data_IF_582148778062
#
_entry.id   IF_582148778062
#
_cell.length_a   1.000
_cell.length_b   1.000
_cell.length_c   1.000
_cell.angle_alpha   90.00
_cell.angle_beta   90.00
_cell.angle_gamma   90.00
#
_symmetry.space_group_name_H-M   'P 1'
#
loop_
_entity.id
_entity.type
_entity.pdbx_description
1 polymer ?
#
# COMPACT_ATOMS: atom_id res chain seq x y z
N UNK A 1 9.90 0.75 9.45
CA UNK A 1 9.42 0.07 8.64
C UNK A 1 8.75 0.66 7.81
N UNK A 2 8.78 0.98 6.30
CA UNK A 2 7.60 1.73 5.50
C UNK A 2 6.31 1.05 5.45
N UNK A 3 6.26 0.12 5.36
CA UNK A 3 4.96 -1.14 5.42
C UNK A 3 3.90 -0.79 6.68
N UNK A 4 4.87 -1.03 7.57
CA UNK A 4 4.17 -1.02 8.68
C UNK A 4 3.47 0.55 9.31
N UNK A 5 4.52 1.58 8.82
CA UNK A 5 4.13 3.32 8.54
C UNK A 5 3.08 3.42 7.67
N UNK A 6 2.98 3.05 6.54
CA UNK A 6 2.03 3.17 5.53
C UNK A 6 1.10 2.39 5.85
N UNK A 7 0.48 1.11 6.77
CA UNK A 7 -0.61 0.82 7.39
C UNK A 7 -0.91 1.60 8.48
N UNK A 8 -0.07 2.27 9.31
CA UNK A 8 -0.67 2.85 9.98
C UNK A 8 -1.16 4.34 9.76
N UNK A 9 -0.60 5.15 9.01
CA UNK A 9 -1.01 5.98 8.76
C UNK A 9 -1.54 6.85 7.23
N UNK A 10 -1.61 6.07 6.57
CA UNK A 10 -2.34 5.57 4.92
C UNK A 10 -3.13 4.69 5.33
N UNK A 11 -4.97 5.38 5.08
CA UNK A 11 -6.12 4.70 5.41
C UNK A 11 -6.19 3.57 3.72
N UNK A 12 -5.70 4.01 2.83
CA UNK A 12 -6.15 3.06 1.79
C UNK A 12 -4.93 1.78 2.05
N UNK A 13 -3.72 1.81 2.27
CA UNK A 13 -2.53 0.96 2.58
C UNK A 13 -3.37 0.37 3.90
N UNK A 14 -4.12 0.90 4.75
CA UNK A 14 -4.96 0.16 6.23
C UNK A 14 -5.34 -0.65 5.86
N UNK A 15 -6.81 -0.37 4.54
CA UNK A 15 -7.82 -1.00 3.94
C UNK A 15 -7.57 -1.94 2.92
N UNK A 16 -6.58 -1.80 2.24
CA UNK A 16 -5.71 -2.73 1.25
C UNK A 16 -4.74 -3.83 2.25
N UNK A 17 -4.23 -3.70 3.43
CA UNK A 17 -3.84 -4.77 4.02
C UNK A 17 -4.73 -5.64 5.01
N UNK A 18 -5.92 -4.89 5.42
CA UNK A 18 -7.23 -5.72 6.23
C UNK A 18 -7.91 -6.44 5.31
N UNK A 19 -7.98 -6.51 4.41
CA UNK A 19 -8.50 -7.45 3.21
C UNK A 19 -7.79 -8.94 3.24
N UNK A 20 -6.67 -9.03 3.15
CA UNK A 20 -5.71 -10.30 3.45
C UNK A 20 -5.86 -10.77 4.69
N UNK A 21 -5.39 -9.88 5.57
CA UNK A 21 -5.72 -9.90 7.35
C UNK A 21 -6.86 -10.93 7.50
N UNK A 22 -8.01 -10.06 6.59
CA UNK A 22 -9.25 -10.74 7.48
C UNK A 22 -9.25 -11.90 6.81
N UNK A 23 -8.82 -12.56 5.45
CA UNK A 23 -8.53 -13.90 4.81
C UNK A 23 -7.89 -14.51 5.44
N UNK A 24 -7.39 -14.11 6.70
CA UNK A 24 -6.52 -15.47 7.93
C UNK A 24 -4.69 -15.13 7.01
N UNK A 25 -4.55 -14.49 5.91
CA UNK A 25 -2.76 -14.60 5.97
C UNK A 25 -2.03 -13.73 6.36
N UNK A 26 -0.75 -14.70 6.83
CA UNK A 26 -0.10 -14.88 7.82
C UNK A 26 0.99 -13.10 7.82
N UNK A 27 0.88 -12.47 8.65
CA UNK A 27 1.28 -11.30 8.84
C UNK A 27 2.23 -10.72 8.02
N UNK A 28 3.49 -11.10 7.92
CA UNK A 28 4.69 -11.42 6.59
C UNK A 28 4.27 -11.77 5.23
N UNK A 29 3.28 -12.18 5.07
CA UNK A 29 2.43 -12.13 3.65
C UNK A 29 1.49 -10.78 3.35
N UNK A 30 0.74 -10.80 4.37
CA UNK A 30 0.15 -9.13 4.52
C UNK A 30 1.17 -7.88 4.00
N UNK A 31 2.94 -8.00 4.54
CA UNK A 31 3.46 -7.13 4.49
C UNK A 31 4.01 -7.25 3.12
N UNK A 32 4.60 -8.44 2.84
CA UNK A 32 4.75 -8.19 1.27
C UNK A 32 3.86 -7.68 0.44
N UNK A 33 2.72 -7.78 0.46
CA UNK A 33 1.86 -7.15 -0.33
C UNK A 33 1.67 -5.78 -0.02
N UNK A 34 1.68 -4.81 1.03
CA UNK A 34 2.04 -3.31 1.39
C UNK A 34 3.18 -3.15 0.58
N UNK A 35 4.60 -3.76 0.78
CA UNK A 35 5.39 -3.40 0.30
C UNK A 35 5.88 -3.50 -1.28
N UNK A 36 4.97 -4.45 -1.85
CA UNK A 36 4.77 -4.69 -3.70
C UNK A 36 3.83 -3.05 -4.12
N UNK A 37 3.01 -3.11 -2.96
CA UNK A 37 1.80 -2.15 -3.74
C UNK A 37 2.56 -0.90 -3.18
N UNK A 38 3.35 -0.22 -2.22
CA UNK A 38 4.31 0.81 -2.12
C UNK A 38 5.25 0.92 -3.74
N UNK A 39 5.97 0.27 -3.63
CA UNK A 39 6.78 -0.10 -5.29
C UNK A 39 5.93 0.55 -6.43
N UNK A 40 4.81 0.19 -6.31
CA UNK A 40 3.63 0.76 -7.39
C UNK A 40 3.07 1.98 -7.37
N UNK A 41 3.15 2.83 -6.17
CA UNK A 41 2.83 3.78 -5.99
C UNK A 41 3.77 4.38 -6.38
N UNK A 42 5.38 4.60 -6.08
CA UNK A 42 6.74 5.27 -6.32
C UNK A 42 6.76 5.35 -7.64
N UNK A 43 6.42 4.03 -8.21
CA UNK A 43 6.88 3.84 -9.95
C UNK A 43 5.31 4.09 -11.03
N UNK A 44 4.55 4.96 -9.85
CA UNK A 44 3.46 5.49 -10.54
C UNK A 44 4.05 6.79 -10.74
N UNK A 45 4.78 7.67 -9.81
CA UNK A 45 4.52 8.86 -9.61
C UNK A 45 5.85 9.18 -10.22
N UNK A 46 6.68 8.02 -10.83
CA UNK A 46 8.04 8.41 -11.67
C UNK A 46 7.71 8.47 -13.12
N UNK A 47 6.56 7.76 -13.21
CA UNK A 47 6.46 7.30 -14.62
C UNK A 47 5.16 8.39 -15.17
N UNK A 48 4.58 8.83 -14.10
CA UNK A 48 3.46 10.04 -14.62
C UNK A 48 3.51 11.27 -14.57
N UNK A 49 5.39 11.48 -13.72
CA UNK A 49 5.35 12.85 -13.39
C UNK A 49 4.45 13.70 -12.58
N UNK A 50 3.11 13.03 -11.68
CA UNK A 50 2.45 13.50 -11.11
C UNK A 50 2.76 13.06 -9.37
N UNK A 51 2.32 14.14 -8.82
CA UNK A 51 2.72 14.09 -7.21
C UNK A 51 1.71 12.78 -6.52
N UNK A 52 1.86 12.22 -5.87
CA UNK A 52 1.28 10.83 -5.08
C UNK A 52 -0.06 11.77 -4.44
N UNK A 53 -1.02 11.68 -5.49
CA UNK A 53 -2.41 12.04 -4.90
C UNK A 53 -2.68 10.81 -3.43
N UNK A 54 -2.96 11.17 -2.28
CA UNK A 54 -3.69 9.83 -1.49
C UNK A 54 -5.08 9.68 -1.56
N UNK A 55 -5.65 10.84 -2.15
CA UNK A 55 -7.49 10.14 -2.88
C UNK A 55 -7.33 9.98 -4.45
N UNK A 56 -6.55 10.10 -5.36
CA UNK A 56 -6.55 9.63 -6.52
C UNK A 56 -6.60 7.98 -6.48
N UNK A 57 -8.22 7.45 -6.73
CA UNK A 57 -8.37 6.22 -7.35
C UNK A 57 -7.21 5.40 -7.72
N UNK A 58 -6.73 4.35 -7.45
CA UNK A 58 -5.97 3.56 -8.08
C UNK A 58 -6.64 2.85 -9.22
N UNK A 59 -6.62 2.87 -10.47
CA UNK A 59 -7.45 2.29 -11.56
C UNK A 59 -6.07 0.79 -11.28
#
# INVERSE_FOLDING_TARGET
>A
MPALTGKTYNPRLKSFADRPSAKGKPFKVVMCAVMRKLIHLVWGVLRSGRPFEPDAALA
#
